data_IF_112294717279
#
_entry.id   IF_112294717279
#
_cell.length_a   1.000
_cell.length_b   1.000
_cell.length_c   1.000
_cell.angle_alpha   90.00
_cell.angle_beta   90.00
_cell.angle_gamma   90.00
#
_symmetry.space_group_name_H-M   'P 1'
#
loop_
_entity.id
_entity.type
_entity.pdbx_description
1 polymer ?
#
# COMPACT_ATOMS: atom_id res chain seq x y z
N UNK A 1 -3.01 23.28 -2.07
CA UNK A 1 -2.85 22.03 -1.95
C UNK A 1 -2.49 21.31 -0.41
N UNK A 2 -1.05 21.94 -0.72
CA UNK A 2 -0.30 21.47 0.52
C UNK A 2 -0.75 21.93 2.06
N UNK A 3 -0.87 23.19 2.04
CA UNK A 3 -2.13 23.57 3.16
C UNK A 3 -3.10 22.64 3.77
N UNK A 4 -4.06 22.02 2.70
CA UNK A 4 -5.63 21.25 3.09
C UNK A 4 -5.12 20.08 3.42
N UNK A 5 -3.75 19.32 2.60
CA UNK A 5 -2.94 18.19 3.26
C UNK A 5 -2.76 18.27 4.55
N UNK A 6 -1.88 18.93 4.56
CA UNK A 6 -1.29 18.85 6.09
C UNK A 6 -2.44 18.87 7.59
N UNK A 7 -3.90 19.76 7.34
CA UNK A 7 -5.00 19.47 8.27
C UNK A 7 -5.28 18.56 8.44
N UNK A 8 -5.54 17.43 6.71
CA UNK A 8 -5.92 16.30 6.68
C UNK A 8 -5.38 15.51 7.27
N UNK A 9 -3.60 15.35 6.48
CA UNK A 9 -2.92 14.10 7.53
C UNK A 9 -2.72 14.04 8.66
N UNK A 10 -2.80 15.31 9.47
CA UNK A 10 -2.48 15.11 10.63
C UNK A 10 -3.60 14.90 11.24
N UNK A 11 -4.84 15.05 10.88
CA UNK A 11 -6.07 14.34 11.71
C UNK A 11 -6.70 13.27 11.18
N UNK A 12 -6.70 13.05 9.99
CA UNK A 12 -6.54 11.70 9.81
C UNK A 12 -6.10 10.14 9.95
N UNK A 13 -4.73 10.82 9.97
CA UNK A 13 -3.21 9.67 9.82
C UNK A 13 -2.10 10.00 11.31
N UNK A 14 -2.70 11.38 12.15
CA UNK A 14 -1.80 11.30 12.69
C UNK A 14 -0.48 12.08 12.23
N UNK A 15 -0.29 12.10 11.28
CA UNK A 15 0.96 12.54 10.46
C UNK A 15 2.03 13.96 10.77
N UNK A 16 3.01 14.00 11.36
CA UNK A 16 3.59 15.44 11.66
C UNK A 16 3.94 16.38 10.71
N UNK A 17 3.67 16.96 9.84
CA UNK A 17 3.98 17.79 8.86
C UNK A 17 3.53 19.37 8.77
N UNK A 18 4.67 19.97 8.15
CA UNK A 18 4.62 21.63 7.83
C UNK A 18 3.98 21.55 6.25
N UNK A 19 3.55 22.56 5.58
CA UNK A 19 2.75 22.42 4.46
C UNK A 19 4.16 22.63 3.06
N UNK A 20 5.46 22.85 4.18
CA UNK A 20 6.92 23.43 3.23
C UNK A 20 7.37 22.11 3.01
N UNK A 21 7.02 21.02 3.62
CA UNK A 21 7.81 19.48 3.92
C UNK A 21 6.75 18.34 3.22
N UNK A 22 5.74 19.10 2.37
CA UNK A 22 4.99 18.43 1.61
C UNK A 22 4.90 18.54 0.02
N UNK A 23 5.51 17.51 -0.57
CA UNK A 23 5.81 17.16 -2.47
C UNK A 23 4.66 16.75 -2.60
N UNK A 24 4.18 17.43 -3.94
CA UNK A 24 2.90 16.46 -4.79
C UNK A 24 3.35 15.85 -5.74
N UNK A 25 2.62 14.84 -6.24
CA UNK A 25 3.67 13.95 -7.17
C UNK A 25 2.01 13.49 -7.83
N UNK A 26 2.82 12.93 -9.36
CA UNK A 26 1.74 11.93 -9.88
C UNK A 26 1.83 10.70 -9.63
N UNK A 27 1.20 10.42 -8.32
CA UNK A 27 0.79 9.35 -7.36
C UNK A 27 2.16 8.81 -6.61
N UNK A 28 1.60 7.92 -5.96
CA UNK A 28 2.79 7.15 -5.25
C UNK A 28 4.14 7.17 -5.99
N UNK A 29 3.84 6.11 -7.20
CA UNK A 29 5.09 5.55 -7.96
C UNK A 29 6.17 7.03 -8.04
N UNK A 30 5.82 8.07 -8.84
CA UNK A 30 6.32 8.97 -9.09
C UNK A 30 7.16 9.55 -7.80
N UNK A 31 6.11 9.13 -6.68
CA UNK A 31 7.20 9.77 -5.54
C UNK A 31 8.68 9.11 -5.42
N UNK A 32 8.06 7.43 -5.11
CA UNK A 32 9.05 6.31 -4.90
C UNK A 32 10.38 6.32 -5.68
N UNK A 33 10.36 6.86 -6.85
CA UNK A 33 11.16 6.70 -7.78
C UNK A 33 12.10 8.29 -7.79
N UNK A 34 11.11 9.46 -7.55
CA UNK A 34 12.52 10.58 -6.52
C UNK A 34 12.92 10.05 -5.49
N UNK A 35 12.11 9.38 -4.73
CA UNK A 35 13.04 9.26 -3.17
C UNK A 35 13.86 8.53 -3.58
N UNK A 36 14.05 7.31 -4.53
CA UNK A 36 15.29 5.93 -4.88
C UNK A 36 16.35 6.83 -6.04
N UNK A 37 16.35 7.83 -6.78
CA UNK A 37 17.06 8.62 -7.13
C UNK A 37 17.79 9.58 -6.27
N UNK A 38 17.22 10.32 -5.08
CA UNK A 38 17.40 10.92 -4.24
C UNK A 38 18.38 10.50 -3.26
N UNK A 39 18.23 9.12 -2.74
CA UNK A 39 18.56 8.01 -1.84
C UNK A 39 19.99 7.18 -2.93
N UNK A 40 19.95 7.21 -3.95
CA UNK A 40 21.08 6.50 -4.93
C UNK A 40 22.32 8.17 -5.01
N UNK A 41 21.93 9.24 -4.98
CA UNK A 41 22.35 10.31 -5.11
C UNK A 41 23.27 11.07 -3.84
N UNK A 42 22.82 10.15 -3.13
CA UNK A 42 23.58 10.24 -1.65
C UNK A 42 24.41 9.19 -1.17
N UNK A 43 24.71 8.39 -2.01
CA UNK A 43 25.40 6.71 -1.64
C UNK A 43 24.42 6.08 -1.31
N UNK A 44 23.17 6.10 -0.94
CA UNK A 44 22.65 4.61 -0.78
C UNK A 44 22.30 3.53 -1.78
N UNK A 45 22.84 2.54 -1.79
CA UNK A 45 23.51 0.82 -2.39
C UNK A 45 21.95 0.40 -2.66
N UNK A 46 21.11 -0.07 -1.63
CA UNK A 46 20.49 -0.76 -0.96
C UNK A 46 18.91 -0.35 -1.02
N UNK A 47 17.85 -0.77 -1.06
CA UNK A 47 16.86 -0.26 -0.56
C UNK A 47 16.08 -1.88 -0.04
N UNK A 48 15.55 -1.87 0.83
CA UNK A 48 15.31 -3.12 1.68
C UNK A 48 13.78 -3.02 1.59
N UNK A 49 13.15 -3.87 0.78
CA UNK A 49 11.35 -4.00 0.24
C UNK A 49 11.08 -5.42 1.35
N UNK A 50 9.69 -5.60 1.88
CA UNK A 50 8.75 -6.40 2.58
C UNK A 50 8.67 -8.15 1.57
N UNK A 51 9.02 -8.77 1.98
CA UNK A 51 9.23 -10.34 0.88
C UNK A 51 8.19 -10.16 0.48
N UNK A 52 7.01 -9.69 0.40
CA UNK A 52 5.89 -9.81 -0.25
C UNK A 52 5.52 -8.18 -0.65
N UNK A 53 5.52 -7.88 -1.80
CA UNK A 53 5.65 -6.59 -2.16
C UNK A 53 5.10 -6.45 -3.85
N UNK A 54 4.40 -5.31 -4.21
CA UNK A 54 4.13 -4.81 -5.81
C UNK A 54 5.59 -4.81 -6.72
N UNK A 55 5.70 -5.95 -7.60
CA UNK A 55 6.83 -5.65 -8.21
C UNK A 55 7.17 -4.43 -9.29
N UNK A 56 6.17 -3.63 -8.84
CA UNK A 56 6.63 -2.19 -9.39
C UNK A 56 7.70 -1.42 -8.82
N UNK A 57 7.38 -1.81 -7.72
CA UNK A 57 8.04 -0.76 -6.59
C UNK A 57 9.83 -1.08 -6.57
N UNK A 58 9.57 -2.56 -6.56
CA UNK A 58 11.29 -3.28 -6.99
C UNK A 58 11.74 -3.20 -7.97
N UNK A 59 10.81 -2.88 -9.26
CA UNK A 59 11.62 -2.35 -10.77
C UNK A 59 12.01 -0.87 -10.62
N UNK A 60 11.27 0.31 -9.84
CA UNK A 60 11.54 1.61 -9.56
C UNK A 60 12.75 1.88 -8.72
N UNK A 61 12.97 0.55 -8.31
CA UNK A 61 14.22 1.00 -7.59
C UNK A 61 15.46 0.72 -7.74
N UNK A 62 15.36 -0.47 -8.75
CA UNK A 62 16.63 -0.92 -9.56
C UNK A 62 16.73 -0.21 -10.44
N UNK A 63 15.47 0.34 -11.02
CA UNK A 63 16.41 1.31 -12.20
C UNK A 63 16.82 2.62 -11.95
N UNK A 64 16.24 2.84 -10.62
CA UNK A 64 17.19 4.06 -9.90
C UNK A 64 18.32 3.53 -9.41
N UNK A 65 19.03 2.56 -9.11
CA UNK A 65 20.36 1.56 -9.76
C UNK A 65 20.12 1.25 -8.41
N UNK A 66 19.40 0.86 -7.47
CA UNK A 66 19.33 0.37 -6.13
C UNK A 66 19.24 -0.69 -6.10
N UNK A 67 20.32 -1.69 -5.45
CA UNK A 67 19.92 -2.94 -5.42
C UNK A 67 18.68 -3.40 -4.09
N UNK A 68 17.68 -4.54 -4.27
CA UNK A 68 16.80 -5.08 -3.62
C UNK A 68 17.40 -6.16 -2.49
N UNK A 69 17.43 -5.54 -1.10
CA UNK A 69 17.06 -6.49 -0.11
C UNK A 69 15.69 -6.95 0.35
N UNK A 70 15.37 -8.46 0.51
CA UNK A 70 13.77 -8.38 0.94
C UNK A 70 14.28 -8.86 2.56
N UNK A 71 12.85 -8.09 3.37
CA UNK A 71 13.04 -8.67 4.96
C UNK A 71 11.52 -9.71 5.00
N UNK A 72 11.31 -10.21 5.19
CA UNK A 72 10.12 -11.20 5.59
C UNK A 72 9.31 -10.95 6.48
N UNK A 73 8.44 -11.06 6.22
CA UNK A 73 6.95 -10.77 6.67
C UNK A 73 6.00 -12.01 7.24
N UNK A 74 5.18 -11.62 8.63
CA UNK A 74 4.59 -12.36 9.17
C UNK A 74 3.37 -12.06 9.52
N UNK A 75 2.44 -13.02 10.94
CA UNK A 75 1.12 -11.90 10.68
C UNK A 75 1.05 -10.90 11.93
N UNK A 76 2.17 -10.40 12.27
CA UNK A 76 2.92 -9.00 12.54
C UNK A 76 3.29 -8.34 11.85
N UNK A 77 3.69 -8.94 10.77
CA UNK A 77 3.91 -7.49 9.48
C UNK A 77 6.02 -7.42 9.77
N UNK A 78 6.23 -7.01 8.68
CA UNK A 78 7.56 -6.71 8.71
C UNK A 78 8.62 -7.29 9.79
N UNK A 79 9.58 -8.40 9.45
CA UNK A 79 10.42 -8.38 10.54
C UNK A 79 11.53 -8.01 10.78
N UNK A 80 11.72 -6.55 11.11
CA UNK A 80 12.67 -5.53 11.46
C UNK A 80 13.61 -5.55 11.85
N UNK A 81 14.09 -6.54 12.39
CA UNK A 81 15.12 -7.10 12.93
C UNK A 81 16.09 -7.62 11.76
N UNK A 82 15.51 -7.58 10.46
CA UNK A 82 16.15 -8.54 9.83
C UNK A 82 16.91 -7.30 8.50
N UNK A 83 16.69 -6.41 8.69
CA UNK A 83 16.95 -4.83 7.85
C UNK A 83 18.28 -4.82 7.50
N UNK A 84 19.09 -5.44 8.71
CA UNK A 84 20.58 -4.81 8.33
C UNK A 84 21.13 -3.64 7.78
N UNK A 85 21.86 -3.08 7.61
CA UNK A 85 23.07 -2.55 6.90
C UNK A 85 22.10 -1.26 5.40
N UNK A 86 20.82 -1.70 5.30
CA UNK A 86 20.19 -1.21 3.88
C UNK A 86 20.08 0.81 4.59
N UNK A 87 20.24 0.74 3.51
CA UNK A 87 19.85 2.48 3.10
C UNK A 87 18.85 2.98 3.46
N UNK A 88 17.30 2.09 2.73
CA UNK A 88 16.69 2.84 3.01
C UNK A 88 15.23 1.35 2.84
N UNK A 89 14.35 1.85 3.86
CA UNK A 89 13.28 0.27 3.46
C UNK A 89 11.61 1.14 3.25
N UNK A 90 11.01 0.37 2.38
CA UNK A 90 9.96 0.36 1.79
C UNK A 90 8.89 -0.46 2.79
N UNK A 91 7.75 0.21 3.66
CA UNK A 91 6.71 -0.53 4.06
C UNK A 91 5.44 -0.08 4.07
N UNK A 92 4.43 -1.39 4.40
CA UNK A 92 2.75 -1.11 4.44
C UNK A 92 2.68 -1.09 5.75
N UNK A 93 2.83 -0.05 6.81
CA UNK A 93 2.78 -1.18 7.95
C UNK A 93 1.65 -0.79 8.19
N UNK A 94 0.79 0.43 7.93
CA UNK A 94 -1.30 0.24 7.91
C UNK A 94 -1.36 -0.93 7.89
N UNK A 95 -1.30 -1.37 6.53
CA UNK A 95 -1.77 -2.85 5.91
C UNK A 95 -0.87 -2.98 5.07
N UNK A 96 -0.47 -4.12 5.45
CA UNK A 96 0.76 -4.83 4.66
C UNK A 96 0.53 -5.60 3.16
N UNK A 97 0.63 -5.24 2.25
CA UNK A 97 0.29 -5.79 1.18
C UNK A 97 1.16 -6.47 0.27
N UNK A 98 0.72 -8.04 0.28
CA UNK A 98 -0.67 -8.14 -0.26
C UNK A 98 -1.14 -9.25 1.59
N UNK A 99 -0.19 -9.38 2.00
CA UNK A 99 -0.74 -10.23 3.31
C UNK A 99 -1.58 -9.65 4.17
N UNK A 100 -1.97 -8.88 4.45
CA UNK A 100 -3.02 -8.11 4.89
C UNK A 100 -2.66 -7.92 6.31
N UNK A 101 -1.37 -8.00 7.15
CA UNK A 101 -1.18 -7.56 8.25
C UNK A 101 -0.91 -6.25 8.91
N UNK A 102 -0.98 -5.63 10.03
CA UNK A 102 -0.61 -4.51 10.43
C UNK A 102 0.77 -4.65 11.04
N UNK A 103 1.79 -3.91 10.81
CA UNK A 103 3.00 -3.64 11.67
C UNK A 103 2.52 -3.66 13.09
N UNK A 104 2.64 -4.50 14.08
CA UNK A 104 2.44 -4.40 15.15
C UNK A 104 3.68 -3.02 16.11
N UNK A 105 2.76 -2.52 17.38
CA UNK A 105 3.36 -1.54 17.61
C UNK A 105 5.37 -1.98 18.36
N UNK A 106 5.64 -2.99 18.51
CA UNK A 106 6.65 -3.43 18.89
C UNK A 106 8.29 -3.11 17.42
N UNK A 107 7.38 -3.38 16.80
CA UNK A 107 7.81 -3.30 15.18
C UNK A 107 8.41 -2.12 14.69
N UNK A 108 7.04 -1.21 14.75
CA UNK A 108 7.18 0.12 14.83
C UNK A 108 8.08 0.70 15.46
N UNK A 109 8.17 0.61 16.54
CA UNK A 109 9.49 1.13 17.59
C UNK A 109 10.95 0.49 17.11
N UNK A 110 10.88 -0.54 16.57
CA UNK A 110 12.48 -1.14 16.37
C UNK A 110 12.67 -0.37 15.33
N UNK A 111 11.72 -0.19 13.79
CA UNK A 111 12.11 0.51 12.66
C UNK A 111 12.47 1.71 12.56
N UNK A 112 11.77 2.17 13.79
CA UNK A 112 12.61 3.72 14.13
C UNK A 112 14.20 3.74 14.88
N UNK A 113 13.92 3.08 15.51
CA UNK A 113 15.61 2.89 16.44
C UNK A 113 16.07 2.51 15.43
N UNK A 114 16.18 1.51 14.22
CA UNK A 114 17.07 1.20 13.52
C UNK A 114 17.14 2.58 12.41
N UNK A 115 16.34 3.58 12.11
CA UNK A 115 16.99 4.38 11.30
C UNK A 115 17.43 5.52 11.78
N UNK A 116 17.32 5.87 13.31
CA UNK A 116 18.19 6.17 14.14
C UNK A 116 19.52 6.18 14.54
N UNK A 117 19.40 4.69 14.70
CA UNK A 117 21.16 3.88 14.88
C UNK A 117 21.81 4.18 13.29
N UNK A 118 21.14 3.97 11.92
CA UNK A 118 21.67 3.58 10.97
C UNK A 118 21.91 5.33 10.20
N UNK A 119 21.06 6.07 10.30
CA UNK A 119 20.79 6.99 9.58
C UNK A 119 19.96 6.48 8.21
N UNK A 120 19.27 5.51 8.60
CA UNK A 120 18.17 5.23 7.25
C UNK A 120 17.19 5.66 7.23
N UNK A 121 16.50 5.90 6.02
CA UNK A 121 15.18 6.36 5.52
C UNK A 121 14.40 5.00 5.27
N UNK A 122 12.80 5.51 6.64
CA UNK A 122 11.67 4.66 6.54
C UNK A 122 10.87 5.17 5.25
N UNK A 123 10.73 4.25 3.88
CA UNK A 123 9.61 4.95 3.21
C UNK A 123 7.82 4.05 3.68
N UNK A 124 7.03 5.02 4.25
CA UNK A 124 6.21 4.57 4.34
C UNK A 124 5.17 4.63 3.69
N UNK A 125 4.72 3.87 2.55
CA UNK A 125 3.45 3.27 1.69
C UNK A 125 2.00 3.43 2.32
N UNK A 126 1.25 4.18 2.96
CA UNK A 126 0.07 4.33 3.16
C UNK A 126 -1.10 4.30 2.19
N UNK A 127 -1.12 3.54 1.30
CA UNK A 127 -2.04 3.44 0.05
C UNK A 127 -3.57 3.17 0.31
N UNK A 128 -4.03 2.72 1.55
CA UNK A 128 -5.49 2.13 2.22
C UNK A 128 -5.79 2.66 3.71
N UNK A 129 -4.79 3.40 4.25
CA UNK A 129 -4.84 3.34 5.43
C UNK A 129 -6.11 4.33 6.24
N UNK A 130 -6.78 4.69 5.45
CA UNK A 130 -8.01 5.23 5.36
C UNK A 130 -9.09 4.33 5.90
N UNK A 131 -9.01 3.15 5.32
CA UNK A 131 -10.06 2.08 5.06
C UNK A 131 -9.69 0.92 6.31
N UNK A 132 -10.31 0.97 7.51
CA UNK A 132 -9.74 0.59 8.67
C UNK A 132 -11.26 0.01 9.20
N UNK A 133 -11.65 -1.20 9.24
CA UNK A 133 -13.28 -1.11 9.33
C UNK A 133 -13.08 -2.25 10.96
N UNK A 134 -12.25 -2.62 11.63
CA UNK A 134 -11.92 -2.54 12.90
C UNK A 134 -12.34 -2.07 14.16
N UNK A 135 -12.34 -0.36 13.34
CA UNK A 135 -12.44 0.68 14.43
C UNK A 135 -11.12 1.01 15.30
N UNK A 136 -10.18 0.42 15.01
CA UNK A 136 -8.71 0.69 15.97
C UNK A 136 -7.80 1.63 14.88
N UNK A 137 -7.95 2.62 15.12
CA UNK A 137 -7.13 3.57 14.55
C UNK A 137 -5.64 3.50 14.26
N UNK A 138 -4.82 3.32 13.55
CA UNK A 138 -3.31 2.88 13.15
C UNK A 138 -2.94 3.96 12.53
N UNK A 139 -2.40 4.99 13.51
CA UNK A 139 -1.65 6.28 13.06
C UNK A 139 -0.14 5.66 12.40
N UNK A 140 0.02 7.01 11.24
CA UNK A 140 0.99 6.62 10.48
C UNK A 140 2.55 6.39 11.57
N UNK A 141 3.57 5.45 10.92
CA UNK A 141 4.91 5.69 11.56
C UNK A 141 5.47 6.62 11.40
N UNK A 142 5.40 7.83 10.76
CA UNK A 142 5.98 9.16 10.70
C UNK A 142 5.90 10.11 11.55
N UNK A 143 4.56 9.47 12.47
CA UNK A 143 3.87 10.20 13.41
C UNK A 143 5.13 10.07 14.96
N UNK A 144 6.05 8.60 14.93
CA UNK A 144 7.00 8.73 15.17
C UNK A 144 8.07 9.07 15.44
N UNK A 145 8.50 9.46 14.01
CA UNK A 145 10.04 10.32 13.69
C UNK A 145 10.00 10.38 12.77
N UNK A 146 9.39 11.89 12.26
CA UNK A 146 9.61 12.85 11.28
C UNK A 146 10.76 12.82 10.66
N UNK A 147 11.44 12.85 11.26
CA UNK A 147 12.87 13.04 10.67
C UNK A 147 13.64 11.67 10.18
N UNK A 148 12.67 10.53 9.91
CA UNK A 148 13.62 9.35 9.72
C UNK A 148 12.34 8.67 9.09
N UNK A 149 11.34 8.89 8.72
CA UNK A 149 9.96 8.44 7.86
C UNK A 149 9.84 9.79 6.48
N UNK A 150 9.97 8.91 5.12
CA UNK A 150 9.07 9.71 4.14
C UNK A 150 7.87 9.12 3.92
N UNK A 151 6.64 9.70 4.31
CA UNK A 151 5.09 9.41 4.43
C UNK A 151 4.38 9.69 2.97
N UNK A 152 4.30 8.61 2.21
CA UNK A 152 3.67 8.23 1.38
C UNK A 152 2.08 8.12 0.92
N UNK A 153 1.37 8.85 0.37
CA UNK A 153 0.05 9.15 0.22
C UNK A 153 -0.47 9.22 -1.00
N UNK A 154 -2.01 8.91 -1.45
CA UNK A 154 -2.42 8.79 -2.90
C UNK A 154 -3.91 9.06 -2.44
N UNK A 155 -4.58 9.80 -3.68
CA UNK A 155 -5.83 10.18 -4.22
C UNK A 155 -6.35 8.64 -5.03
N UNK A 156 -5.45 8.11 -5.52
CA UNK A 156 -6.00 6.95 -6.39
C UNK A 156 -7.01 6.09 -5.46
N UNK A 157 -6.90 5.70 -4.25
CA UNK A 157 -7.76 4.16 -3.62
C UNK A 157 -9.05 5.18 -3.44
N UNK A 158 -8.45 6.21 -2.87
CA UNK A 158 -9.91 7.11 -2.18
C UNK A 158 -11.02 7.86 -3.23
N UNK A 159 -10.45 8.31 -4.01
CA UNK A 159 -11.29 8.69 -5.46
C UNK A 159 -11.43 8.24 -6.43
N UNK A 160 -10.08 7.69 -7.48
CA UNK A 160 -9.72 7.27 -8.56
C UNK A 160 -8.39 7.16 -8.88
N UNK A 161 -7.75 5.96 -9.31
CA UNK A 161 -6.65 5.62 -10.33
C UNK A 161 -6.36 6.83 -11.09
N UNK A 162 -7.28 7.47 -12.30
CA UNK A 162 -6.79 8.27 -12.90
C UNK A 162 -6.51 9.42 -12.62
N UNK A 163 -7.21 10.10 -11.03
CA UNK A 163 -6.46 11.47 -10.55
C UNK A 163 -4.81 11.62 -10.91
N UNK A 164 -4.01 10.07 -10.70
CA UNK A 164 -2.84 10.49 -10.66
C UNK A 164 -2.32 11.43 -9.84
N UNK A 165 -2.69 11.96 -8.72
CA UNK A 165 -2.63 12.51 -7.82
C UNK A 165 -1.96 12.13 -6.23
N UNK A 166 -0.46 12.30 -5.69
CA UNK A 166 -0.08 11.52 -4.57
C UNK A 166 0.59 12.54 -3.89
N UNK A 167 0.87 12.63 -2.98
CA UNK A 167 1.66 13.48 -2.22
C UNK A 167 2.89 12.43 -1.12
N UNK A 168 4.32 13.04 -0.71
CA UNK A 168 5.39 12.91 0.02
C UNK A 168 5.01 13.36 0.94
N UNK A 169 5.44 13.34 2.74
CA UNK A 169 5.80 14.10 3.52
C UNK A 169 7.43 13.68 3.62
N UNK A 170 8.09 14.99 3.48
CA UNK A 170 9.61 14.14 3.90
C UNK A 170 10.15 15.00 5.15
N UNK A 171 11.02 13.67 5.39
CA UNK A 171 12.24 14.44 6.79
C UNK A 171 12.67 15.97 5.86
N UNK A 172 12.69 16.95 6.60
CA UNK A 172 13.11 18.46 5.65
C UNK A 172 14.38 18.11 5.78
N UNK A 173 15.69 17.49 6.04
CA UNK A 173 16.86 17.18 4.99
C UNK A 173 16.23 16.89 3.14
N UNK A 174 15.67 15.71 3.08
CA UNK A 174 15.43 15.73 1.75
C UNK A 174 14.51 16.44 1.00
N UNK A 175 13.94 17.55 1.52
CA UNK A 175 12.78 18.65 0.78
C UNK A 175 13.42 18.88 -0.62
N UNK A 176 14.72 19.79 0.12
CA UNK A 176 14.99 20.32 -1.60
C UNK A 176 15.80 19.52 -2.64
N UNK A 177 16.38 18.55 -2.23
CA UNK A 177 16.73 16.95 -3.35
C UNK A 177 15.48 16.58 -4.32
N UNK A 178 14.40 16.76 -3.37
CA UNK A 178 13.25 15.39 -3.80
C UNK A 178 12.34 16.64 -4.86
N UNK A 179 12.38 18.03 -4.01
CA UNK A 179 12.10 18.98 -5.00
C UNK A 179 13.11 19.24 -6.48
N UNK A 180 14.49 19.12 -6.42
CA UNK A 180 15.11 19.02 -7.46
C UNK A 180 14.78 18.35 -8.52
N UNK A 181 15.34 17.00 -8.18
CA UNK A 181 14.78 15.85 -8.82
C UNK A 181 13.29 15.97 -9.62
N UNK A 182 12.03 16.84 -8.77
CA UNK A 182 10.97 16.50 -9.59
C UNK A 182 10.64 17.27 -10.41
N UNK A 183 11.86 18.72 -10.30
CA UNK A 183 11.74 19.73 -11.14
C UNK A 183 12.23 19.81 -12.64
N UNK A 184 13.48 18.36 -12.39
CA UNK A 184 14.07 17.84 -14.03
C UNK A 184 13.31 16.68 -14.54
N UNK A 185 12.00 16.27 -13.84
CA UNK A 185 11.45 15.10 -14.29
C UNK A 185 10.06 15.56 -14.97
N UNK A 186 9.21 16.43 -14.14
CA UNK A 186 7.79 16.96 -14.47
C UNK A 186 7.79 18.72 -14.26
N UNK A 187 8.60 19.10 -13.44
CA UNK A 187 8.44 20.69 -13.16
C UNK A 187 6.91 20.29 -12.37
N UNK A 188 6.11 20.62 -12.30
CA UNK A 188 4.89 20.73 -11.90
C UNK A 188 3.74 19.41 -11.92
N UNK A 189 3.38 19.00 -11.07
CA UNK A 189 1.91 18.03 -10.95
C UNK A 189 0.78 19.30 -11.11
N UNK A 190 -0.18 19.14 -12.03
CA UNK A 190 -1.28 19.58 -12.16
C UNK A 190 -1.91 20.33 -11.29
N UNK A 191 -1.71 21.78 -11.51
CA UNK A 191 -2.43 22.89 -10.49
C UNK A 191 -3.85 23.08 -10.33
N UNK A 192 -4.80 22.28 -11.77
CA UNK A 192 -5.85 22.15 -11.48
C UNK A 192 -6.35 21.13 -10.39
N UNK A 193 -6.12 19.62 -10.36
CA UNK A 193 -6.37 19.13 -9.88
C UNK A 193 -6.17 18.93 -8.63
N UNK A 194 -4.67 20.14 -8.14
CA UNK A 194 -4.26 20.29 -6.82
C UNK A 194 -5.17 20.88 -6.70
N UNK A 195 -5.94 21.80 -6.92
CA UNK A 195 -6.68 22.87 -6.75
C UNK A 195 -8.19 22.61 -6.20
N UNK A 196 -8.48 21.41 -6.97
CA UNK A 196 -9.93 20.57 -6.93
C UNK A 196 -9.78 20.17 -5.60
N UNK A 197 -8.35 19.17 -5.45
CA UNK A 197 -8.41 18.74 -4.35
C UNK A 197 -8.23 19.11 -2.80
N UNK A 198 -7.74 20.09 -2.87
CA UNK A 198 -7.83 21.28 -2.24
C UNK A 198 -9.03 21.75 -1.88
N UNK A 199 -9.37 22.07 -2.27
CA UNK A 199 -11.19 22.63 -2.08
C UNK A 199 -12.04 21.30 -1.54
N UNK A 200 -11.80 20.22 -1.87
CA UNK A 200 -12.80 18.94 -1.41
C UNK A 200 -12.33 18.89 -0.16
N UNK A 201 -10.85 18.87 -0.14
CA UNK A 201 -10.49 18.47 1.20
C UNK A 201 -11.01 19.92 2.22
N UNK A 202 -10.91 21.17 2.33
CA UNK A 202 -11.68 21.82 3.04
C UNK A 202 -12.38 22.39 3.00
N UNK A 203 -13.64 22.02 2.01
CA UNK A 203 -15.07 21.76 2.55
C UNK A 203 -15.87 20.71 3.04
N UNK A 204 -14.93 19.81 3.18
CA UNK A 204 -14.86 18.58 3.89
C UNK A 204 -15.87 17.56 3.41
N UNK A 205 -15.66 17.80 1.78
CA UNK A 205 -16.14 16.68 0.51
C UNK A 205 -15.36 15.11 0.70
N UNK A 206 -13.73 15.90 0.99
CA UNK A 206 -12.82 14.65 0.94
C UNK A 206 -13.35 13.75 1.63
N UNK A 207 -13.63 14.10 3.77
CA UNK A 207 -13.79 13.14 4.45
C UNK A 207 -15.22 12.76 4.15
N UNK A 208 -16.67 13.39 3.62
CA UNK A 208 -17.75 12.46 3.15
C UNK A 208 -17.35 11.22 2.48
N UNK A 209 -16.54 11.54 1.73
CA UNK A 209 -16.07 10.44 0.36
C UNK A 209 -15.47 9.43 1.16
N UNK A 210 -14.95 9.96 1.57
CA UNK A 210 -13.72 8.74 2.88
C UNK A 210 -14.92 7.76 3.39
N UNK A 211 -15.77 8.32 4.23
CA UNK A 211 -16.46 7.61 4.97
C UNK A 211 -17.67 6.41 4.29
N UNK A 212 -17.76 7.18 3.14
CA UNK A 212 -19.14 6.75 2.23
C UNK A 212 -18.20 5.80 1.43
N UNK A 213 -17.28 5.55 1.16
CA UNK A 213 -15.95 4.51 0.11
C UNK A 213 -15.92 3.46 1.82
N UNK A 214 -15.48 3.96 2.53
CA UNK A 214 -15.09 2.76 3.81
C UNK A 214 -16.60 2.03 4.29
N UNK A 215 -17.46 2.37 4.21
CA UNK A 215 -19.11 1.98 4.55
C UNK A 215 -18.99 1.07 3.54
N UNK A 216 -19.31 1.56 2.17
CA UNK A 216 -19.32 0.76 0.72
C UNK A 216 -18.10 -0.29 0.94
N UNK A 217 -17.20 -0.49 0.98
CA UNK A 217 -15.94 -1.85 1.05
C UNK A 217 -16.30 -2.66 2.19
N UNK A 218 -16.49 -1.88 3.41
CA UNK A 218 -16.68 -3.04 4.38
C UNK A 218 -18.00 -4.04 3.96
N UNK A 219 -18.91 -3.69 3.56
CA UNK A 219 -19.97 -4.09 3.51
C UNK A 219 -19.80 -5.05 2.16
N UNK A 220 -19.10 -4.47 0.73
CA UNK A 220 -18.04 -5.99 0.10
C UNK A 220 -17.41 -6.36 0.73
N UNK A 221 -16.60 -6.25 1.47
CA UNK A 221 -15.60 -7.66 2.35
C UNK A 221 -16.63 -8.07 2.96
N UNK A 222 -17.70 -7.75 4.22
CA UNK A 222 -18.13 -8.83 4.44
C UNK A 222 -18.96 -9.49 3.74
N UNK A 223 -19.55 -9.27 2.63
CA UNK A 223 -20.49 -9.72 1.73
C UNK A 223 -19.96 -11.17 0.90
N UNK A 224 -18.52 -10.57 0.61
CA UNK A 224 -17.41 -11.68 -0.10
C UNK A 224 -16.74 -13.10 0.91
N UNK A 225 -16.71 -12.44 1.92
CA UNK A 225 -16.31 -13.39 3.62
C UNK A 225 -17.65 -13.93 3.54
N UNK A 226 -18.46 -13.94 3.63
CA UNK A 226 -20.07 -14.59 3.99
C UNK A 226 -19.93 -15.74 2.67
N UNK A 227 -20.28 -15.18 1.80
CA UNK A 227 -20.12 -16.00 0.37
C UNK A 227 -19.07 -16.81 0.31
N UNK A 228 -17.94 -16.69 0.50
CA UNK A 228 -16.83 -17.82 0.51
C UNK A 228 -16.96 -18.88 1.22
N UNK A 229 -17.28 -18.43 2.72
CA UNK A 229 -17.49 -19.39 3.98
C UNK A 229 -18.19 -20.30 3.68
N UNK A 230 -19.22 -20.07 2.87
CA UNK A 230 -21.01 -20.72 2.71
C UNK A 230 -20.16 -21.92 0.95
N UNK A 231 -19.66 -21.20 -0.18
CA UNK A 231 -19.64 -21.88 -1.01
C UNK A 231 -18.27 -22.62 -1.36
N UNK A 232 -17.01 -22.13 -0.44
CA UNK A 232 -15.40 -22.23 -0.89
C UNK A 232 -15.20 -22.68 0.57
N UNK A 233 -15.63 -23.77 1.52
CA UNK A 233 -14.90 -23.67 3.04
C UNK A 233 -13.81 -24.28 3.07
N UNK A 234 -13.12 -25.09 2.17
CA UNK A 234 -11.58 -25.39 2.49
C UNK A 234 -11.11 -23.86 2.44
N UNK A 235 -10.95 -23.19 1.75
CA UNK A 235 -10.34 -21.82 1.50
C UNK A 235 -10.26 -20.93 2.73
N UNK A 236 -9.01 -20.46 3.26
CA UNK A 236 -8.80 -19.96 4.64
C UNK A 236 -8.65 -18.36 4.27
N UNK A 237 -9.40 -17.32 4.60
CA UNK A 237 -9.26 -15.76 4.88
C UNK A 237 -8.55 -15.10 5.75
N UNK A 238 -7.33 -14.94 4.92
CA UNK A 238 -6.64 -13.96 6.48
C UNK A 238 -6.06 -12.67 6.07
N UNK A 239 -5.37 -12.10 7.07
CA UNK A 239 -4.95 -10.34 7.12
C UNK A 239 -6.13 -10.09 7.75
N UNK A 240 -6.38 -8.59 8.69
CA UNK A 240 -7.08 -7.67 9.43
C UNK A 240 -8.35 -7.14 8.47
N UNK A 241 -9.17 -6.89 8.96
CA UNK A 241 -10.34 -6.28 8.36
C UNK A 241 -10.20 -4.71 8.45
N UNK A 242 -9.54 -5.06 7.08
CA UNK A 242 -8.57 -3.55 6.34
C UNK A 242 -8.90 -3.27 4.84
N UNK A 243 -8.50 -2.67 3.98
CA UNK A 243 -7.88 -2.36 2.60
C UNK A 243 -9.17 -2.52 1.97
N UNK A 244 -8.08 -2.77 0.96
CA UNK A 244 -9.58 -3.33 -0.89
C UNK A 244 -8.80 -4.55 -0.80
N UNK A 245 -8.65 -5.56 -0.50
CA UNK A 245 -8.54 -6.37 -0.83
C UNK A 245 -8.13 -7.92 0.56
N UNK A 246 -8.22 -8.97 0.42
CA UNK A 246 -7.67 -9.97 0.94
C UNK A 246 -7.35 -11.24 0.52
N UNK A 247 -6.73 -12.00 1.79
CA UNK A 247 -6.14 -13.20 1.19
C UNK A 247 -6.48 -14.48 1.19
N UNK A 248 -6.85 -15.38 0.28
CA UNK A 248 -7.33 -16.56 0.16
C UNK A 248 -6.38 -17.41 0.10
N UNK A 249 -5.88 -17.96 1.28
CA UNK A 249 -5.13 -19.20 1.26
C UNK A 249 -5.83 -21.01 0.84
N UNK A 250 -4.79 -21.27 -0.54
CA UNK A 250 -5.45 -22.40 -0.60
C UNK A 250 -5.45 -23.78 -0.30
N UNK A 251 -6.09 -24.76 -0.35
CA UNK A 251 -5.86 -25.66 0.21
C UNK A 251 -4.55 -26.56 -0.47
N UNK A 252 -4.28 -26.83 0.53
CA UNK A 252 -2.62 -28.19 0.01
C UNK A 252 -3.31 -29.01 -1.12
N UNK A 253 -2.09 -28.59 -2.03
CA UNK A 253 -2.37 -29.25 -3.83
C UNK A 253 -3.12 -28.43 -4.46
N UNK A 254 -3.55 -27.38 -4.35
CA UNK A 254 -4.10 -26.61 -5.22
C UNK A 254 -2.90 -25.43 -5.51
N UNK A 255 -2.57 -25.34 -7.13
CA UNK A 255 -1.81 -24.50 -7.66
C UNK A 255 -2.45 -23.09 -7.85
N UNK A 256 -1.77 -22.24 -7.81
CA UNK A 256 -2.36 -20.91 -8.11
C UNK A 256 -2.88 -20.43 -9.72
N UNK A 257 -1.84 -21.44 -10.06
CA UNK A 257 -1.92 -21.07 -11.60
C UNK A 257 -3.39 -21.72 -12.48
N UNK A 258 -3.44 -22.84 -12.17
CA UNK A 258 -5.13 -23.86 -12.22
C UNK A 258 -5.92 -22.90 -11.63
N UNK A 259 -5.92 -22.28 -10.77
CA UNK A 259 -7.48 -21.19 -10.28
C UNK A 259 -7.34 -20.44 -11.00
N UNK A 260 -6.23 -19.55 -11.37
CA UNK A 260 -6.36 -18.74 -12.22
C UNK A 260 -6.42 -18.55 -13.78
N UNK A 261 -6.35 -19.65 -14.19
CA UNK A 261 -6.50 -20.29 -15.61
C UNK A 261 -8.22 -20.45 -15.60
N UNK A 262 -8.94 -21.46 -14.85
CA UNK A 262 -10.17 -21.78 -14.89
C UNK A 262 -11.03 -20.32 -14.72
N UNK A 263 -10.26 -19.65 -13.37
CA UNK A 263 -10.86 -18.49 -13.54
C UNK A 263 -11.50 -16.85 -14.58
N UNK A 264 -9.94 -17.25 -15.63
CA UNK A 264 -10.08 -16.79 -16.38
C UNK A 264 -10.70 -17.10 -17.95
N UNK A 265 -11.15 -18.39 -17.97
CA UNK A 265 -12.12 -19.06 -18.90
C UNK A 265 -13.53 -18.47 -18.40
N UNK A 266 -13.51 -17.95 -17.21
CA UNK A 266 -15.17 -17.71 -16.48
C UNK A 266 -15.30 -15.81 -16.47
N UNK A 267 -14.06 -15.40 -17.19
CA UNK A 267 -13.95 -13.76 -17.16
C UNK A 267 -13.60 -13.36 -16.20
N UNK A 268 -12.47 -14.05 -14.96
CA UNK A 268 -12.38 -13.14 -13.54
C UNK A 268 -10.95 -13.32 -13.87
N UNK A 269 -10.31 -12.24 -13.97
CA UNK A 269 -9.16 -11.69 -13.47
C UNK A 269 -8.43 -12.14 -11.88
N UNK A 270 -7.73 -12.92 -12.03
CA UNK A 270 -7.33 -13.19 -10.27
C UNK A 270 -5.46 -12.97 -10.26
N UNK A 271 -5.37 -12.99 -9.40
CA UNK A 271 -3.92 -12.41 -9.17
C UNK A 271 -3.62 -13.71 -7.77
N UNK A 272 -2.00 -14.24 -7.93
CA UNK A 272 -2.02 -15.30 -7.19
C UNK A 272 -0.54 -14.57 -6.15
N UNK A 273 -0.30 -15.03 -5.26
CA UNK A 273 0.78 -14.57 -3.79
C UNK A 273 2.00 -14.13 -4.57
N UNK A 274 2.09 -15.64 -5.28
CA UNK A 274 3.36 -15.67 -6.25
C UNK A 274 3.82 -14.21 -6.56
N UNK A 275 3.04 -13.71 -7.52
CA UNK A 275 3.18 -12.87 -8.12
C UNK A 275 3.98 -11.51 -7.58
N UNK A 276 3.67 -11.24 -6.08
CA UNK A 276 4.14 -10.14 -5.37
C UNK A 276 5.35 -11.11 -4.51
N UNK A 277 5.91 -11.94 -4.76
CA UNK A 277 7.04 -13.13 -3.87
C UNK A 277 7.94 -12.24 -4.42
N UNK A 278 8.97 -11.35 -3.67
CA UNK A 278 9.92 -10.81 -3.90
C UNK A 278 11.85 -11.72 -3.79
N UNK A 279 11.22 -13.15 -3.23
CA UNK A 279 12.27 -14.40 -3.09
C UNK A 279 12.14 -15.15 -3.93
N UNK A 280 12.84 -16.10 -4.18
CA UNK A 280 12.98 -17.31 -4.85
C UNK A 280 12.22 -18.48 -3.67
N UNK A 281 11.85 -18.29 -2.59
CA UNK A 281 11.52 -19.27 -1.78
C UNK A 281 10.06 -19.64 -2.46
N UNK A 282 9.68 -20.95 -1.75
CA UNK A 282 8.98 -21.47 -1.77
C UNK A 282 7.64 -20.98 -1.01
N UNK A 283 6.47 -20.50 -1.57
CA UNK A 283 5.25 -19.76 -0.67
C UNK A 283 3.82 -20.85 -0.80
N UNK A 284 3.28 -20.33 0.30
CA UNK A 284 1.98 -21.36 0.35
C UNK A 284 0.96 -20.56 -0.79
N UNK A 285 0.65 -21.46 -1.81
CA UNK A 285 -0.61 -21.07 -2.45
C UNK A 285 -1.63 -20.38 -1.99
N UNK A 286 -1.92 -18.86 -2.33
CA UNK A 286 -2.64 -18.00 -2.12
C UNK A 286 -3.13 -17.15 -3.50
N UNK A 287 -4.21 -16.66 -3.24
CA UNK A 287 -4.91 -15.80 -4.13
C UNK A 287 -4.96 -14.36 -3.40
N UNK A 288 -4.85 -13.07 -4.07
CA UNK A 288 -4.91 -11.78 -3.97
C UNK A 288 -6.36 -11.39 -4.42
N UNK A 289 -7.40 -11.39 -3.63
CA UNK A 289 -8.80 -10.90 -4.16
C UNK A 289 -9.05 -9.55 -3.72
N UNK A 290 -8.80 -8.64 -5.09
CA UNK A 290 -9.52 -7.31 -5.07
C UNK A 290 -11.05 -6.84 -4.99
N UNK A 291 -11.37 -6.60 -3.57
CA UNK A 291 -13.11 -6.15 -3.59
C UNK A 291 -13.40 -4.65 -3.85
N UNK A 292 -12.68 -3.65 -4.21
CA UNK A 292 -12.43 -2.49 -4.21
C UNK A 292 -12.79 -2.00 -5.66
N UNK A 293 -12.65 -3.26 -6.97
CA UNK A 293 -13.07 -3.18 -8.24
C UNK A 293 -14.09 -4.31 -8.71
N UNK A 294 -14.79 -4.66 -8.79
CA UNK A 294 -16.27 -4.77 -10.18
C UNK A 294 -16.77 -3.54 -9.36
N UNK A 295 -17.89 -3.18 -10.70
CA UNK A 295 -18.96 -2.04 -10.52
C UNK A 295 -19.73 -2.85 -9.55
N UNK A 296 -20.78 -1.48 -8.69
CA UNK A 296 -21.66 -2.40 -7.74
C UNK A 296 -22.76 -3.51 -8.56
N UNK A 297 -23.17 -2.90 -9.78
CA UNK A 297 -23.75 -3.97 -10.57
C UNK A 297 -23.33 -5.77 -11.31
N UNK A 298 -21.98 -5.46 -11.29
CA UNK A 298 -21.57 -7.24 -11.33
C UNK A 298 -20.98 -7.23 -10.01
N UNK A 299 -20.98 -6.65 -8.94
CA UNK A 299 -20.11 -7.12 -7.96
C UNK A 299 -20.79 -8.61 -7.62
N UNK A 300 -22.26 -9.08 -7.61
CA UNK A 300 -22.68 -10.07 -7.33
C UNK A 300 -22.40 -11.09 -8.14
N UNK A 301 -22.63 -10.94 -9.26
CA UNK A 301 -21.93 -11.64 -10.50
C UNK A 301 -20.04 -12.09 -10.56
N UNK A 302 -19.66 -11.23 -10.00
CA UNK A 302 -18.09 -11.74 -9.82
C UNK A 302 -17.72 -12.75 -8.48
N UNK A 303 -18.90 -12.27 -7.47
CA UNK A 303 -18.43 -13.37 -6.32
C UNK A 303 -19.39 -14.65 -6.51
N UNK A 304 -20.01 -14.91 -7.10
CA UNK A 304 -20.95 -15.83 -7.99
C UNK A 304 -19.54 -16.87 -8.78
N UNK A 305 -19.09 -16.16 -10.16
CA UNK A 305 -18.22 -16.83 -9.99
C UNK A 305 -16.82 -17.51 -9.98
N UNK A 306 -16.19 -16.55 -8.34
CA UNK A 306 -15.24 -16.96 -7.99
C UNK A 306 -15.49 -18.18 -6.98
N UNK A 307 -16.51 -18.32 -6.28
CA UNK A 307 -17.17 -19.27 -5.49
C UNK A 307 -17.45 -20.17 -6.15
N UNK A 308 -17.72 -20.61 -7.58
CA UNK A 308 -17.80 -21.50 -8.25
C UNK A 308 -16.37 -21.99 -8.89
N UNK A 309 -15.39 -20.86 -9.09
CA UNK A 309 -14.26 -21.71 -9.63
C UNK A 309 -13.48 -22.33 -8.10
N UNK A 310 -13.51 -21.62 -7.28
CA UNK A 310 -12.98 -21.92 -6.06
C UNK A 310 -13.65 -23.57 -5.72
N UNK A 311 -14.75 -23.95 -5.63
CA UNK A 311 -15.84 -25.11 -5.20
C UNK A 311 -15.38 -26.26 -6.43
N UNK A 312 -14.40 -25.66 -7.59
CA UNK A 312 -14.18 -27.10 -8.22
C UNK A 312 -15.73 -27.39 -9.66
N UNK A 313 -16.37 -26.25 -9.45
CA UNK A 313 -17.63 -26.44 -10.09
C UNK A 313 -17.24 -26.35 -11.66
N UNK A 314 -17.36 -27.37 -12.53
CA UNK A 314 -17.54 -27.35 -14.20
C UNK A 314 -18.20 -26.50 -14.60
#
# INVERSE_FOLDING_TARGET
MRQALAGYLARARGVQVTPDRIVICSGFTQGLGLICQVLRDRGATTLAVESYSLAAHRDIATASGLAIATVPVDGHGAMVSELGDAGAVLLTPAHQFPLGAALVPQRRNRVVEWAAATAGLIIEDDYDGEFRYDRQPVGAVQALAPEHVAYGGTASKSLAPGLRLGWLVLPARLVDDVVTAKARTDRNTSSIDQLTLAEFITSGGYDRQIRRSRLAYRQRRDRLVAELRQHAPPVLISGIAAGLHLLLELPAGQAEDDIIARAADRGLVLEGLGAYNATSDPHPPALVIGYGTPPEHAFTGAIARLTAVLAGDC
#
